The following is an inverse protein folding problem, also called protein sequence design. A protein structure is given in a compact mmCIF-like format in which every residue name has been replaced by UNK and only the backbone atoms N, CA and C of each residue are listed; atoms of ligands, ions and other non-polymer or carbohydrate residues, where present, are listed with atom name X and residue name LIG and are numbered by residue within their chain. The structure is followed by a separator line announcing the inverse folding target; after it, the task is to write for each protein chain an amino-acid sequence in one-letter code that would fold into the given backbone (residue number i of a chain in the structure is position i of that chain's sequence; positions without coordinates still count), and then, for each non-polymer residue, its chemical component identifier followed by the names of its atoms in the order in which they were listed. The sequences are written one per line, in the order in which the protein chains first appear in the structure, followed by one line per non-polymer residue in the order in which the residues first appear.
data_IF_225210265430
#
_entry.id   IF_225210265430
#
_cell.length_a   1.000
_cell.length_b   1.000
_cell.length_c   1.000
_cell.angle_alpha   90.00
_cell.angle_beta   90.00
_cell.angle_gamma   90.00
#
_symmetry.space_group_name_H-M   'P 1'
#
loop_
_entity.id
_entity.type
_entity.pdbx_description
1 polymer ?
#
# COMPACT_ATOMS: atom_id res chain seq x y z
N UNK A 1 9.45 -18.62 -2.85
CA UNK A 1 9.10 -17.23 -1.87
C UNK A 1 8.69 -16.93 -3.12
N UNK A 2 7.87 -15.76 -2.31
CA UNK A 2 6.93 -15.09 -3.45
C UNK A 2 7.50 -13.92 -4.69
N UNK A 3 8.68 -13.63 -4.33
CA UNK A 3 9.65 -12.28 -4.97
C UNK A 3 9.69 -12.31 -6.34
N UNK A 4 9.26 -13.15 -7.02
CA UNK A 4 8.93 -13.17 -8.52
C UNK A 4 7.71 -13.10 -9.21
N UNK A 5 6.57 -12.99 -7.58
CA UNK A 5 5.23 -13.05 -8.59
C UNK A 5 5.33 -11.91 -8.85
N UNK A 6 4.19 -11.44 -9.83
CA UNK A 6 3.48 -10.09 -10.62
C UNK A 6 2.10 -9.80 -10.47
N UNK A 7 1.11 -8.69 -10.21
CA UNK A 7 0.52 -8.56 -10.82
C UNK A 7 0.51 -7.71 -12.39
N UNK A 8 -0.22 -7.97 -13.42
CA UNK A 8 -0.44 -6.55 -14.25
C UNK A 8 -1.12 -5.68 -14.22
N UNK A 9 -0.83 -4.55 -14.29
CA UNK A 9 -1.96 -3.44 -13.98
C UNK A 9 -2.53 -3.64 -15.71
N UNK A 10 -3.36 -2.27 -15.95
CA UNK A 10 -4.11 -2.34 -17.27
C UNK A 10 -3.35 -1.65 -17.90
N UNK A 11 -2.28 -1.16 -17.79
CA UNK A 11 -1.30 -0.74 -18.80
C UNK A 11 -0.41 -1.49 -19.42
N UNK A 12 -0.20 -2.82 -19.17
CA UNK A 12 0.81 -4.10 -18.98
C UNK A 12 1.68 -3.49 -17.60
N UNK A 13 1.96 -2.90 -16.97
CA UNK A 13 3.01 -2.34 -15.95
C UNK A 13 2.75 -3.34 -14.69
N UNK A 14 4.04 -4.26 -14.48
CA UNK A 14 4.25 -5.46 -13.42
C UNK A 14 4.28 -5.01 -12.46
N UNK A 15 3.47 -5.18 -11.41
CA UNK A 15 3.56 -4.84 -10.28
C UNK A 15 4.03 -5.96 -8.66
N UNK A 16 5.27 -6.63 -8.15
CA UNK A 16 5.08 -7.20 -7.14
C UNK A 16 4.12 -7.46 -6.40
N UNK A 17 3.66 -8.65 -5.90
CA UNK A 17 2.77 -9.19 -5.43
C UNK A 17 2.98 -8.96 -3.83
N UNK A 18 4.40 -8.69 -3.15
CA UNK A 18 4.69 -8.17 -1.95
C UNK A 18 5.76 -7.21 -1.89
N UNK A 19 5.49 -6.31 -1.10
CA UNK A 19 6.30 -5.01 -1.14
C UNK A 19 6.69 -4.70 0.10
N UNK A 20 7.91 -4.06 0.46
CA UNK A 20 7.83 -3.32 2.16
C UNK A 20 7.49 -1.87 2.23
N UNK A 21 6.53 -2.37 3.45
CA UNK A 21 6.34 -0.98 4.10
C UNK A 21 7.34 -0.06 5.00
N UNK A 22 7.32 1.13 4.45
CA UNK A 22 8.11 1.99 5.23
C UNK A 22 7.82 2.47 6.45
N UNK A 23 6.57 3.31 6.54
CA UNK A 23 5.79 3.71 8.06
C UNK A 23 6.93 3.38 8.89
N UNK A 24 6.89 4.26 9.98
CA UNK A 24 7.20 4.17 11.19
C UNK A 24 8.68 3.34 11.23
N UNK A 25 9.59 3.68 9.92
CA UNK A 25 10.83 3.33 9.88
C UNK A 25 11.67 4.99 10.08
N UNK A 26 11.96 5.05 11.01
CA UNK A 26 12.67 6.86 10.87
C UNK A 26 14.22 6.80 9.71
N UNK A 27 13.79 7.94 8.83
CA UNK A 27 14.22 8.29 8.25
C UNK A 27 16.31 7.52 7.95
N UNK A 28 17.05 7.95 9.32
CA UNK A 28 17.95 7.82 9.20
C UNK A 28 18.66 5.82 9.09
N UNK A 29 17.61 5.16 9.37
CA UNK A 29 17.15 4.05 9.00
C UNK A 29 16.69 2.84 7.43
N UNK A 30 15.64 4.25 7.02
CA UNK A 30 15.10 3.64 6.22
C UNK A 30 16.02 2.90 5.02
N UNK A 31 17.11 3.61 4.89
CA UNK A 31 17.75 3.27 4.18
C UNK A 31 18.26 1.65 4.23
N UNK A 32 19.17 1.57 5.23
CA UNK A 32 19.66 0.62 5.68
C UNK A 32 18.36 -0.73 5.88
N UNK A 33 16.85 -0.32 6.08
CA UNK A 33 15.92 -1.67 5.51
C UNK A 33 15.48 -1.96 4.27
N UNK A 34 15.76 -0.84 2.89
CA UNK A 34 15.70 -0.95 2.02
C UNK A 34 16.13 -1.52 1.56
N UNK A 35 18.04 -1.59 1.95
CA UNK A 35 19.40 -2.34 1.58
C UNK A 35 19.02 -3.51 1.86
N UNK A 36 18.63 -4.24 2.92
CA UNK A 36 18.45 -5.12 3.88
C UNK A 36 17.20 -6.21 3.10
N UNK A 37 15.51 -5.32 2.50
CA UNK A 37 15.16 -5.86 1.77
C UNK A 37 15.31 -6.19 0.61
N UNK A 38 15.82 -5.30 -0.19
CA UNK A 38 16.01 -5.67 -1.61
C UNK A 38 17.26 -6.79 -2.37
N UNK A 39 18.41 -7.09 -0.49
CA UNK A 39 19.23 -8.36 -0.47
C UNK A 39 18.21 -9.60 -0.46
N UNK A 40 17.55 -9.26 -0.07
CA UNK A 40 16.67 -10.63 0.41
C UNK A 40 15.43 -10.86 -1.04
N UNK A 41 15.68 -10.15 -1.56
CA UNK A 41 15.15 -10.59 -2.87
C UNK A 41 13.26 -8.88 -3.37
N UNK A 42 13.53 -8.74 -1.95
CA UNK A 42 12.17 -7.47 -2.49
C UNK A 42 12.42 -6.85 -3.51
N UNK A 43 11.61 -6.27 -4.37
CA UNK A 43 11.62 -5.48 -5.36
C UNK A 43 10.41 -4.13 -5.73
N UNK A 44 9.58 -4.32 -4.45
CA UNK A 44 8.79 -3.04 -4.23
C UNK A 44 8.81 -2.91 -3.05
N UNK A 45 9.22 -1.17 -2.91
CA UNK A 45 9.40 -0.23 -1.90
C UNK A 45 8.27 0.57 -1.42
N UNK A 46 7.75 0.31 -0.60
CA UNK A 46 6.23 1.69 -0.48
C UNK A 46 6.83 2.71 0.69
N UNK A 47 6.58 3.85 0.19
CA UNK A 47 6.55 5.42 1.27
C UNK A 47 5.81 5.83 1.41
N UNK A 48 5.74 7.19 1.39
CA UNK A 48 5.40 8.36 1.63
C UNK A 48 5.50 9.71 1.92
N UNK A 49 4.70 10.73 1.46
CA UNK A 49 5.61 11.85 2.05
C UNK A 49 5.26 12.38 3.65
N UNK A 50 4.04 11.73 4.26
CA UNK A 50 3.81 12.10 5.50
C UNK A 50 4.45 11.10 6.29
N UNK A 51 5.29 9.88 5.57
CA UNK A 51 6.23 9.41 6.80
C UNK A 51 7.42 9.74 7.01
N UNK A 52 7.52 11.44 6.46
CA UNK A 52 9.33 11.81 6.87
C UNK A 52 10.38 11.26 5.99
N UNK A 53 10.45 9.67 5.60
CA UNK A 53 11.74 8.85 5.90
C UNK A 53 11.83 8.97 4.53
N UNK A 54 11.57 9.82 2.94
CA UNK A 54 11.58 9.63 1.43
C UNK A 54 13.28 9.86 1.14
N UNK A 55 14.16 10.74 2.07
CA UNK A 55 15.49 10.89 2.12
C UNK A 55 16.08 9.59 2.45
N UNK A 56 15.52 9.03 3.40
CA UNK A 56 16.31 7.55 3.31
C UNK A 56 15.88 6.49 3.02
N UNK A 57 14.54 6.24 2.23
CA UNK A 57 14.01 5.44 1.79
C UNK A 57 15.04 5.75 -0.24
N UNK A 58 14.82 6.39 -0.73
CA UNK A 58 16.19 7.41 -1.82
C UNK A 58 17.26 6.93 -1.70
N UNK A 59 17.99 7.00 -0.64
CA UNK A 59 19.30 6.45 -0.17
C UNK A 59 19.29 5.03 -0.17
N UNK A 60 18.41 4.59 -0.18
CA UNK A 60 18.71 2.94 0.01
C UNK A 60 18.11 2.41 -1.58
N UNK A 61 17.19 3.24 -2.62
CA UNK A 61 16.84 2.39 -3.29
C UNK A 61 18.43 2.67 -4.46
N UNK A 62 18.81 3.78 -4.01
CA UNK A 62 19.95 3.86 -5.07
C UNK A 62 21.57 3.48 -4.61
N UNK A 63 21.67 2.99 -3.38
CA UNK A 63 22.65 2.10 -2.65
C UNK A 63 22.14 0.58 -2.72
N UNK A 64 21.47 0.47 -3.13
CA UNK A 64 20.90 -0.98 -2.68
C UNK A 64 21.26 -2.15 -3.91
N UNK A 65 22.38 -1.59 -4.63
CA UNK A 65 23.13 -2.23 -5.37
C UNK A 65 22.34 -2.94 -6.78
N UNK A 66 21.04 -2.77 -6.94
CA UNK A 66 20.21 -3.51 -7.79
C UNK A 66 19.68 -2.30 -8.84
N UNK A 67 20.21 -2.62 -10.31
CA UNK A 67 19.46 -1.63 -11.12
C UNK A 67 18.16 -0.91 -10.74
N UNK A 68 18.28 0.33 -10.86
CA UNK A 68 16.90 0.98 -10.70
C UNK A 68 15.48 0.63 -11.27
N UNK A 69 15.80 -0.08 -12.28
CA UNK A 69 14.70 -0.07 -13.08
C UNK A 69 13.97 -1.72 -12.81
N UNK A 70 14.79 -2.52 -12.24
CA UNK A 70 14.47 -3.65 -11.33
C UNK A 70 13.96 -3.12 -10.15
N UNK A 71 13.53 -2.37 -9.91
CA UNK A 71 12.49 -1.92 -8.00
C UNK A 71 11.72 -1.16 -8.85
N UNK A 72 10.62 -0.92 -7.94
CA UNK A 72 9.16 -0.69 -7.99
C UNK A 72 9.20 0.31 -6.64
N UNK A 73 9.08 1.43 -7.09
CA UNK A 73 9.64 2.43 -5.71
C UNK A 73 8.25 3.31 -6.01
N UNK A 74 7.44 3.62 -4.73
CA UNK A 74 5.93 3.69 -4.92
C UNK A 74 6.07 5.11 -3.57
N UNK A 75 5.45 6.00 -3.67
CA UNK A 75 4.79 7.19 -3.13
C UNK A 75 3.89 7.74 -3.03
N UNK A 76 3.39 9.05 -2.13
CA UNK A 76 2.43 9.18 -1.89
C UNK A 76 2.14 10.59 -1.45
N UNK A 77 1.16 11.24 -2.30
CA UNK A 77 0.75 13.22 -2.22
C UNK A 77 -0.06 12.91 -1.06
N UNK A 78 0.97 13.95 -0.17
CA UNK A 78 0.27 14.21 1.30
C UNK A 78 -1.37 14.53 1.29
N UNK A 79 -2.40 13.91 2.42
CA UNK A 79 -3.61 13.86 1.67
C UNK A 79 -3.72 15.66 2.04
N UNK A 80 -3.63 16.42 2.85
CA UNK A 80 -3.74 18.02 2.87
C UNK A 80 -3.53 18.75 1.20
N UNK A 81 -2.40 18.13 0.45
CA UNK A 81 -2.42 18.42 -0.74
C UNK A 81 -3.82 18.57 -1.36
N UNK A 82 -4.45 19.67 -1.83
CA UNK A 82 -6.15 19.28 -2.34
C UNK A 82 -5.72 20.49 -3.42
N UNK A 83 -4.84 21.13 -3.85
CA UNK A 83 -5.04 22.03 -5.43
C UNK A 83 -4.09 20.84 -6.34
N UNK A 84 -4.02 21.50 -7.58
CA UNK A 84 -3.41 21.09 -9.09
C UNK A 84 -1.61 21.10 -8.53
N UNK A 85 -1.43 22.93 -8.01
CA UNK A 85 -0.22 23.41 -8.01
C UNK A 85 0.63 22.98 -6.51
N UNK A 86 -0.38 22.39 -5.61
CA UNK A 86 0.00 21.84 -4.80
C UNK A 86 1.09 20.48 -4.36
N UNK A 87 -0.11 19.62 -5.43
CA UNK A 87 0.11 18.68 -5.55
C UNK A 87 1.35 18.45 -6.72
N UNK A 88 2.03 19.12 -7.72
CA UNK A 88 2.61 18.78 -8.61
C UNK A 88 4.29 19.40 -7.74
N UNK A 89 4.16 20.07 -7.38
CA UNK A 89 5.13 20.67 -6.29
C UNK A 89 5.61 19.65 -5.54
N UNK A 90 4.57 18.99 -4.76
CA UNK A 90 5.29 18.32 -3.99
C UNK A 90 5.45 16.91 -4.63
N UNK A 91 5.63 16.72 -5.42
CA UNK A 91 5.64 15.02 -6.37
C UNK A 91 7.25 15.72 -7.09
N UNK A 92 7.65 17.19 -7.51
CA UNK A 92 8.80 17.54 -7.65
C UNK A 92 9.73 17.19 -6.33
N UNK A 93 9.44 17.90 -5.35
CA UNK A 93 10.05 17.78 -3.96
C UNK A 93 10.23 16.14 -3.37
N UNK A 94 9.31 15.20 -4.15
CA UNK A 94 9.69 13.73 -3.26
C UNK A 94 10.93 13.17 -4.70
N UNK A 95 10.55 13.84 -5.71
CA UNK A 95 11.87 13.43 -6.33
C UNK A 95 13.34 13.87 -6.39
N UNK A 96 13.08 14.99 -5.97
CA UNK A 96 14.37 15.79 -5.21
C UNK A 96 14.85 15.16 -3.84
N UNK A 97 14.25 14.98 -2.83
CA UNK A 97 14.62 14.20 -1.58
C UNK A 97 14.55 13.18 -1.13
N UNK A 98 14.28 12.09 -2.72
CA UNK A 98 14.55 10.53 -2.63
C UNK A 98 15.92 10.74 -3.85
N UNK A 99 16.36 11.96 -4.88
CA UNK A 99 17.50 11.59 -5.43
C UNK A 99 16.96 10.71 -6.42
N UNK A 100 16.15 10.76 -7.00
CA UNK A 100 15.65 9.98 -8.17
C UNK A 100 15.06 10.68 -9.37
N UNK A 101 15.23 10.05 -10.81
CA UNK A 101 14.89 11.12 -11.84
C UNK A 101 13.03 10.70 -12.06
N UNK A 102 12.32 9.64 -11.57
CA UNK A 102 11.24 9.23 -11.97
C UNK A 102 10.94 8.20 -10.10
N UNK A 103 9.37 7.95 -10.47
CA UNK A 103 8.82 6.92 -9.31
C UNK A 103 7.87 5.61 -10.46
N UNK A 104 8.29 4.53 -9.75
CA UNK A 104 7.29 3.61 -10.71
C UNK A 104 5.72 4.11 -10.50
N UNK A 105 5.43 4.22 -8.72
CA UNK A 105 4.15 4.99 -8.46
C UNK A 105 3.36 6.07 -7.83
N UNK A 106 2.71 6.51 -7.65
CA UNK A 106 2.64 7.92 -6.92
C UNK A 106 0.64 7.88 -7.32
N UNK A 107 0.15 7.72 -5.29
CA UNK A 107 -0.70 7.74 -5.45
C UNK A 107 -1.17 8.85 -4.65
N UNK A 108 -2.77 9.55 -4.66
CA UNK A 108 -3.26 10.18 -3.28
C UNK A 108 -3.56 9.42 -2.42
N UNK A 109 -2.96 10.18 -1.22
CA UNK A 109 -2.47 9.03 0.55
C UNK A 109 -3.96 9.15 0.78
N UNK A 110 -4.93 9.77 0.59
CA UNK A 110 -6.31 10.02 0.97
C UNK A 110 -7.52 10.84 0.57
N UNK A 111 -8.76 10.51 0.13
CA UNK A 111 -9.83 11.43 -0.56
C UNK A 111 -9.70 12.65 0.64
N UNK A 112 -9.53 12.76 1.90
CA UNK A 112 -9.58 13.54 2.58
C UNK A 112 -8.45 13.93 3.68
N UNK A 113 -7.96 15.25 3.83
CA UNK A 113 -7.18 15.27 5.19
C UNK A 113 -7.69 14.66 6.08
N UNK A 114 -5.96 14.20 6.78
CA UNK A 114 -6.07 13.50 7.74
C UNK A 114 -6.87 13.76 9.03
N UNK A 115 -7.34 14.98 9.23
CA UNK A 115 -7.74 15.89 10.41
C UNK A 115 -9.28 15.53 9.77
N UNK A 116 -10.02 15.37 8.79
CA UNK A 116 -11.38 15.19 8.14
C UNK A 116 -11.27 14.44 7.74
N UNK A 117 -10.70 13.03 8.16
CA UNK A 117 -10.70 12.02 7.44
C UNK A 117 -12.23 11.56 7.62
N UNK A 118 -12.67 10.85 6.77
CA UNK A 118 -14.31 10.22 7.25
C UNK A 118 -15.51 11.28 7.42
N UNK A 119 -15.23 12.47 7.18
CA UNK A 119 -16.38 13.63 7.60
C UNK A 119 -17.11 13.57 6.48
N UNK A 120 -17.96 14.56 6.66
CA UNK A 120 -18.99 14.47 6.08
C UNK A 120 -18.42 15.58 4.65
N UNK A 121 -17.74 15.97 4.59
CA UNK A 121 -17.02 16.99 3.30
C UNK A 121 -16.32 15.97 2.58
N UNK A 122 -16.53 15.68 1.34
CA UNK A 122 -15.95 15.07 0.81
C UNK A 122 -14.89 14.80 -0.70
N UNK A 123 -14.11 16.42 -0.51
CA UNK A 123 -13.69 16.88 -1.56
C UNK A 123 -13.15 16.28 -2.81
N UNK A 124 -14.82 16.02 -3.47
CA UNK A 124 -14.75 15.61 -4.56
C UNK A 124 -13.79 16.24 -6.07
N UNK A 125 -14.21 17.99 -5.51
CA UNK A 125 -13.29 18.74 -6.80
C UNK A 125 -11.53 18.61 -6.24
N UNK A 126 -11.48 18.93 -5.41
CA UNK A 126 -10.45 19.09 -4.93
C UNK A 126 -9.35 17.81 -5.45
N UNK A 127 -10.18 16.35 -5.07
CA UNK A 127 -9.33 15.23 -5.62
C UNK A 127 -9.39 14.95 -7.03
N UNK A 128 -10.00 15.97 -8.18
CA UNK A 128 -9.64 16.19 -9.44
C UNK A 128 -8.78 16.57 -9.79
N UNK A 129 -8.75 17.89 -9.14
CA UNK A 129 -7.40 18.68 -8.84
C UNK A 129 -5.98 17.75 -8.80
N UNK A 130 -6.02 17.06 -8.02
CA UNK A 130 -4.91 16.55 -7.46
C UNK A 130 -4.66 15.23 -8.68
N UNK A 131 -5.49 14.80 -8.63
CA UNK A 131 -5.73 13.43 -10.01
C UNK A 131 -5.01 13.86 -11.53
N UNK A 132 -5.59 15.23 -11.82
CA UNK A 132 -5.15 16.18 -12.49
C UNK A 132 -3.33 16.14 -13.16
N UNK A 133 -3.11 16.67 -11.73
CA UNK A 133 -1.91 17.03 -11.36
C UNK A 133 -0.66 15.28 -11.56
N UNK A 134 -1.11 14.39 -11.02
CA UNK A 134 -0.68 13.07 -11.13
C UNK A 134 -0.96 12.92 -12.74
N UNK A 135 -1.61 12.90 -13.19
CA UNK A 135 -1.91 12.23 -14.89
C UNK A 135 -0.89 13.01 -15.56
N UNK A 136 -0.91 14.64 -15.39
CA UNK A 136 0.14 15.12 -15.80
C UNK A 136 1.48 15.04 -15.40
N UNK A 137 2.00 14.52 -14.26
CA UNK A 137 3.27 14.30 -13.96
C UNK A 137 3.32 12.42 -14.35
N UNK A 138 2.74 11.86 -14.85
CA UNK A 138 2.76 10.62 -15.21
C UNK A 138 2.82 10.97 -17.09
N UNK A 139 2.35 11.57 -17.45
CA UNK A 139 2.67 12.41 -18.88
C UNK A 139 3.99 12.73 -19.45
N UNK A 140 4.50 13.58 -18.16
CA UNK A 140 5.77 14.41 -17.89
C UNK A 140 6.77 13.11 -17.94
N UNK A 141 6.30 11.50 -17.53
CA UNK A 141 7.67 11.31 -17.28
C UNK A 141 7.82 10.42 -15.85
N UNK A 142 7.55 11.77 -14.84
CA UNK A 142 7.82 11.63 -13.96
C UNK A 142 7.36 10.60 -12.72
N UNK A 143 6.27 9.81 -13.14
CA UNK A 143 5.82 8.86 -12.50
C UNK A 143 5.08 7.75 -13.47
N UNK A 144 5.20 6.20 -13.45
CA UNK A 144 4.82 5.39 -14.23
C UNK A 144 2.96 5.08 -14.37
N UNK A 145 2.96 4.65 -12.56
CA UNK A 145 1.37 4.27 -12.27
C UNK A 145 0.87 5.27 -11.54
N UNK A 146 -0.34 6.03 -11.47
CA UNK A 146 -1.14 6.55 -10.76
C UNK A 146 -2.17 5.72 -10.25
N UNK A 147 -2.58 6.20 -9.17
CA UNK A 147 -3.45 5.42 -7.89
C UNK A 147 -4.00 6.47 -7.05
N UNK A 148 -4.68 5.66 -6.20
CA UNK A 148 -5.21 6.04 -4.71
C UNK A 148 -5.43 5.52 -3.47
N UNK A 149 -5.50 5.98 -2.69
CA UNK A 149 -5.42 5.22 -1.01
C UNK A 149 -6.62 5.92 -0.41
N UNK A 150 -7.64 5.06 0.38
CA UNK A 150 -8.36 4.92 1.28
C UNK A 150 -9.50 5.51 1.07
N UNK A 151 -9.61 5.58 -1.02
CA UNK A 151 -10.82 6.05 -1.93
C UNK A 151 -11.78 4.88 -1.49
N UNK A 152 -12.63 5.02 -1.36
CA UNK A 152 -14.31 4.14 -1.23
C UNK A 152 -14.88 3.80 -2.67
N UNK A 153 -15.81 3.66 -2.70
CA UNK A 153 -16.29 3.38 -4.24
C UNK A 153 -16.93 4.94 -4.68
N UNK A 154 -17.71 5.55 -3.82
CA UNK A 154 -18.41 6.62 -4.54
C UNK A 154 -16.75 8.03 -4.36
N UNK A 155 -15.60 7.75 -3.82
CA UNK A 155 -14.85 8.53 -3.83
C UNK A 155 -13.83 8.28 -5.80
N UNK A 156 -13.90 6.69 -5.48
CA UNK A 156 -13.33 6.26 -6.83
C UNK A 156 -14.73 6.95 -8.21
N UNK A 157 -15.52 6.41 -7.80
CA UNK A 157 -16.33 7.29 -8.99
C UNK A 157 -16.33 8.38 -9.33
N UNK A 158 -16.19 9.10 -8.39
CA UNK A 158 -15.98 10.67 -8.81
C UNK A 158 -14.97 11.09 -9.97
N UNK A 159 -13.60 9.93 -9.66
CA UNK A 159 -12.34 10.47 -10.31
C UNK A 159 -12.82 9.66 -11.58
N UNK A 160 -13.42 8.59 -11.53
CA UNK A 160 -13.65 7.54 -12.73
C UNK A 160 -14.64 8.56 -13.43
N UNK A 161 -15.33 9.50 -12.98
CA UNK A 161 -16.11 10.21 -13.87
C UNK A 161 -15.67 11.48 -14.72
N UNK A 162 -14.42 11.38 -14.44
CA UNK A 162 -13.85 13.14 -14.97
C UNK A 162 -12.24 12.66 -15.49
N UNK A 163 -11.48 11.61 -15.56
CA UNK A 163 -10.04 11.33 -15.69
C UNK A 163 -9.98 10.78 -17.29
N UNK A 164 -8.40 11.20 -17.44
CA UNK A 164 -7.89 10.92 -18.81
C UNK A 164 -7.26 9.41 -18.33
N UNK A 165 -7.15 9.18 -17.64
CA UNK A 165 -6.22 7.60 -16.96
C UNK A 165 -6.91 7.53 -16.10
N UNK A 166 -7.51 5.88 -15.78
CA UNK A 166 -8.61 5.79 -14.96
C UNK A 166 -7.33 5.38 -13.26
N UNK A 167 -7.09 5.41 -12.31
CA UNK A 167 -6.69 4.83 -10.94
C UNK A 167 -6.00 3.46 -11.34
N UNK A 168 -5.04 3.04 -11.79
CA UNK A 168 -4.53 1.40 -11.82
C UNK A 168 -4.31 0.85 -10.28
N UNK A 169 -4.44 1.50 -9.06
CA UNK A 169 -4.28 0.85 -7.61
C UNK A 169 -5.19 2.03 -6.75
N UNK A 170 -5.84 1.37 -6.18
CA UNK A 170 -6.15 1.59 -4.59
C UNK A 170 -5.62 0.96 -3.23
N UNK A 171 -4.93 1.44 -2.66
CA UNK A 171 -3.92 1.38 -1.93
C UNK A 171 -4.94 1.23 -0.10
N UNK A 172 -5.35 0.11 0.53
CA UNK A 172 -6.54 0.33 1.78
C UNK A 172 -6.01 -0.48 2.83
N UNK A 173 -6.37 -0.48 3.73
CA UNK A 173 -7.02 -1.29 5.18
C UNK A 173 -7.49 -2.26 4.77
N UNK A 174 -6.24 -3.70 4.75
CA UNK A 174 -6.96 -4.84 4.55
C UNK A 174 -6.65 -5.99 5.50
N UNK A 175 -7.12 -6.72 5.67
CA UNK A 175 -6.23 -7.69 6.58
C UNK A 175 -7.57 -8.40 7.37
N UNK A 176 -7.42 -9.92 7.61
CA UNK A 176 -8.39 -10.35 8.59
C UNK A 176 -8.66 -9.91 9.31
N UNK A 177 -10.79 -9.76 9.34
CA UNK A 177 -11.23 -9.06 10.21
C UNK A 177 -11.55 -7.45 9.12
N UNK A 178 -11.04 -7.31 8.44
CA UNK A 178 -11.28 -6.26 7.99
C UNK A 178 -10.96 -5.97 6.26
N UNK A 179 -11.95 -6.96 5.61
CA UNK A 179 -12.28 -7.19 4.03
C UNK A 179 -13.52 -6.66 3.48
N UNK A 180 -13.19 -6.08 3.23
CA UNK A 180 -14.13 -5.00 2.58
C UNK A 180 -13.95 -5.37 0.51
N UNK A 181 -15.31 -6.35 0.95
CA UNK A 181 -15.52 -7.51 -0.45
C UNK A 181 -16.48 -6.67 -1.59
N UNK A 182 -16.97 -5.65 -0.73
CA UNK A 182 -17.32 -4.93 -2.12
C UNK A 182 -16.78 -3.97 -2.82
N UNK A 183 -15.89 -3.41 -1.55
CA UNK A 183 -14.82 -2.84 -2.73
C UNK A 183 -13.99 -3.59 -3.41
N UNK A 184 -13.50 -4.36 -2.96
CA UNK A 184 -12.64 -5.23 -3.65
C UNK A 184 -13.11 -5.93 -5.20
N UNK A 185 -14.76 -6.12 -4.89
CA UNK A 185 -15.28 -6.55 -6.14
C UNK A 185 -15.40 -5.63 -7.14
N UNK A 186 -15.57 -4.15 -6.64
CA UNK A 186 -15.95 -2.90 -7.81
C UNK A 186 -14.32 -2.29 -8.00
N UNK A 187 -13.11 -2.68 -7.71
CA UNK A 187 -12.03 -2.02 -7.51
C UNK A 187 -11.69 -3.42 -8.73
N UNK A 188 -12.01 -4.48 -8.46
CA UNK A 188 -11.48 -5.76 -9.73
C UNK A 188 -12.48 -4.84 -10.97
N UNK A 189 -13.88 -4.78 -10.82
CA UNK A 189 -14.68 -4.57 -12.23
C UNK A 189 -13.81 -3.23 -12.84
N UNK A 190 -13.13 -2.77 -11.86
CA UNK A 190 -12.98 -1.35 -12.50
C UNK A 190 -11.67 -1.58 -13.24
N UNK A 191 -10.98 -3.06 -13.22
CA UNK A 191 -9.54 -3.23 -13.48
C UNK A 191 -8.57 -2.01 -12.54
N UNK A 192 -9.09 -2.00 -11.17
CA UNK A 192 -8.02 -1.14 -10.36
C UNK A 192 -7.43 -2.38 -9.42
N UNK A 193 -6.00 -2.54 -9.69
CA UNK A 193 -5.15 -3.35 -8.39
C UNK A 193 -5.29 -3.17 -7.01
N UNK A 194 -5.88 -3.70 -6.20
CA UNK A 194 -5.89 -3.09 -4.49
C UNK A 194 -4.77 -3.73 -4.16
N UNK A 195 -3.87 -2.61 -3.29
CA UNK A 195 -2.39 -3.11 -2.36
C UNK A 195 -3.70 -2.84 -1.29
N UNK A 196 -2.95 -3.80 -0.05
CA UNK A 196 -3.12 -3.89 1.60
C UNK A 196 -2.40 -3.50 1.98
N UNK A 197 -2.29 -2.37 2.68
CA UNK A 197 -1.51 -2.04 4.00
C UNK A 197 -1.50 -2.54 5.56
N UNK A 198 -1.00 -2.54 6.21
CA UNK A 198 -0.97 -3.24 7.34
C UNK A 198 -1.80 -4.52 7.41
N UNK A 199 -1.72 -5.99 6.80
CA UNK A 199 -1.96 -6.87 6.31
C UNK A 199 -1.71 -7.69 7.62
N UNK A 200 -0.73 -7.16 8.53
CA UNK A 200 -0.93 -8.15 9.91
C UNK A 200 -1.79 -7.46 11.31
N UNK A 201 -2.18 -6.33 10.28
CA UNK A 201 -3.24 -5.36 11.69
C UNK A 201 -2.53 -4.90 12.78
N UNK A 202 -1.48 -3.84 12.62
CA UNK A 202 -0.35 -3.35 13.53
C UNK A 202 -0.06 -4.76 14.54
N UNK A 203 -0.07 -6.06 14.75
CA UNK A 203 0.27 -7.18 15.22
C UNK A 203 -0.87 -7.19 16.14
N UNK A 204 -2.21 -7.06 16.43
CA UNK A 204 -3.50 -7.21 16.93
C UNK A 204 -3.70 -8.47 16.32
N UNK A 205 -3.34 -9.26 14.85
CA UNK A 205 -3.79 -10.51 14.46
C UNK A 205 -2.85 -11.38 15.21
N UNK A 206 -2.10 -11.07 15.60
CA UNK A 206 -0.74 -11.97 16.50
C UNK A 206 -1.45 -12.24 18.17
N UNK A 207 -2.28 -11.58 18.57
CA UNK A 207 -3.04 -12.25 19.82
C UNK A 207 -4.56 -12.71 19.41
N UNK A 208 -4.86 -12.60 18.17
CA UNK A 208 -6.14 -13.03 18.02
C UNK A 208 -6.26 -14.88 18.10
N UNK A 209 -7.17 -15.63 19.00
CA UNK A 209 -6.90 -16.72 18.68
C UNK A 209 -7.29 -17.92 17.45
N UNK A 210 -8.53 -17.00 17.61
CA UNK A 210 -8.90 -17.96 15.94
C UNK A 210 -8.17 -17.70 14.95
N UNK A 211 -7.33 -16.11 14.62
CA UNK A 211 -6.34 -15.96 13.62
C UNK A 211 -5.32 -17.27 13.93
N UNK A 212 -4.67 -17.49 15.45
CA UNK A 212 -3.59 -18.16 15.45
C UNK A 212 -3.50 -19.57 15.49
N UNK A 213 -4.97 -20.35 15.70
CA UNK A 213 -5.31 -21.43 15.65
C UNK A 213 -4.94 -21.57 13.86
N UNK A 214 -5.91 -20.73 13.02
CA UNK A 214 -5.84 -21.08 11.87
C UNK A 214 -4.34 -20.97 10.81
N UNK A 215 -2.97 -20.29 11.87
CA UNK A 215 -1.97 -20.69 10.66
C UNK A 215 -1.29 -21.43 11.90
N UNK A 216 -1.79 -22.10 13.06
CA UNK A 216 -0.99 -23.95 13.30
C UNK A 216 -1.84 -24.74 12.43
N UNK A 217 -3.19 -24.68 12.01
CA UNK A 217 -3.64 -25.55 10.89
C UNK A 217 -2.64 -25.96 10.04
N UNK A 218 -2.14 -24.78 9.17
CA UNK A 218 -0.97 -24.76 8.21
C UNK A 218 0.21 -24.74 8.84
N UNK A 219 0.59 -24.92 10.04
CA UNK A 219 2.02 -24.91 10.43
C UNK A 219 3.03 -23.87 9.83
N UNK A 220 2.20 -22.55 10.09
CA UNK A 220 2.87 -21.39 9.36
C UNK A 220 2.92 -20.14 10.43
N UNK A 221 3.39 -18.97 10.12
CA UNK A 221 3.32 -18.08 11.11
C UNK A 221 2.15 -17.47 11.27
N UNK A 222 1.42 -16.61 12.18
CA UNK A 222 0.49 -15.38 11.73
C UNK A 222 0.86 -14.84 10.66
N UNK A 223 1.83 -13.74 11.21
CA UNK A 223 2.06 -13.12 9.47
C UNK A 223 2.27 -14.05 8.76
N UNK A 224 2.78 -14.64 7.90
CA UNK A 224 2.50 -15.68 6.93
C UNK A 224 0.95 -15.62 6.22
N UNK A 225 -0.04 -16.37 7.60
CA UNK A 225 -1.31 -16.57 7.07
C UNK A 225 -1.85 -15.33 6.82
N UNK A 226 -1.72 -14.17 7.25
CA UNK A 226 -2.32 -12.50 7.28
C UNK A 226 -1.57 -12.36 5.89
N UNK A 227 -0.20 -12.35 5.66
CA UNK A 227 0.09 -12.19 4.32
C UNK A 227 -0.34 -12.78 2.93
N UNK A 228 -0.14 -14.30 3.30
CA UNK A 228 -0.86 -15.10 2.32
C UNK A 228 -2.52 -14.59 1.94
N UNK A 229 -2.89 -14.64 2.91
CA UNK A 229 -4.32 -14.40 3.12
C UNK A 229 -4.68 -12.75 1.82
N UNK A 230 -4.29 -12.14 2.30
CA UNK A 230 -4.31 -10.49 1.34
C UNK A 230 -3.97 -11.03 0.02
N UNK A 231 -2.90 -11.56 -0.14
CA UNK A 231 -2.13 -12.18 -1.68
C UNK A 231 -2.88 -13.11 -2.50
N UNK A 232 -4.06 -14.10 -1.74
CA UNK A 232 -4.78 -14.77 -2.03
C UNK A 232 -6.29 -14.32 -2.75
N UNK A 233 -6.18 -13.40 -1.75
CA UNK A 233 -7.72 -12.55 -2.53
C UNK A 233 -7.68 -11.77 -3.88
N UNK A 234 -6.08 -11.32 -3.80
CA UNK A 234 -5.80 -10.75 -5.55
C UNK A 234 -5.39 -9.51 -5.40
N UNK A 235 -5.01 -9.22 -4.03
CA UNK A 235 -4.46 -8.06 -3.52
C UNK A 235 -2.82 -8.07 -3.51
N UNK A 236 -2.36 -6.56 -3.36
CA UNK A 236 -0.23 -6.96 -2.71
C UNK A 236 -0.67 -6.49 -1.80
N UNK A 237 0.33 -7.54 -1.46
CA UNK A 237 1.04 -7.02 0.40
C UNK A 237 1.97 -6.13 0.86
N UNK A 238 1.74 -5.69 1.65
CA UNK A 238 2.65 -4.09 1.94
C UNK A 238 2.81 -4.63 3.61
N UNK A 239 3.29 -5.37 3.90
CA UNK A 239 3.64 -5.38 5.34
C UNK A 239 4.94 -4.82 5.89
N UNK A 240 4.78 -4.17 7.15
CA UNK A 240 6.15 -2.82 7.60
C UNK A 240 6.96 -3.50 8.37
N UNK A 241 8.35 -3.62 8.12
CA UNK A 241 9.09 -4.36 9.35
C UNK A 241 10.67 -3.43 8.72
N UNK A 242 11.41 -3.35 9.58
CA UNK A 242 12.69 -2.90 9.38
C UNK A 242 13.60 -4.24 10.19
N UNK A 243 13.04 -5.38 10.70
CA UNK A 243 14.24 -6.66 10.77
C UNK A 243 14.05 -7.20 9.46
N UNK A 244 15.46 -7.46 8.93
CA UNK A 244 15.56 -8.82 8.20
C UNK A 244 15.11 -10.32 8.35
N UNK A 245 14.62 -10.81 9.77
CA UNK A 245 14.66 -11.71 9.89
C UNK A 245 12.82 -12.02 9.34
N UNK A 246 12.14 -10.79 9.85
CA UNK A 246 10.72 -10.46 9.43
C UNK A 246 10.38 -10.72 8.05
N UNK A 247 11.41 -9.57 7.40
CA UNK A 247 11.31 -9.88 5.86
C UNK A 247 11.37 -11.48 5.51
N UNK A 248 12.43 -11.86 6.07
CA UNK A 248 12.27 -13.21 5.53
C UNK A 248 11.07 -14.13 5.74
N UNK A 249 10.99 -13.85 6.60
CA UNK A 249 9.41 -14.75 7.06
C UNK A 249 8.34 -14.45 6.58
N UNK A 250 8.28 -12.67 6.17
CA UNK A 250 7.36 -12.65 5.55
C UNK A 250 7.14 -12.66 3.96
N UNK A 251 7.96 -12.85 3.13
CA UNK A 251 8.08 -13.64 1.97
C UNK A 251 8.14 -14.74 1.56
N UNK A 252 8.19 -15.66 2.80
CA UNK A 252 7.96 -17.27 2.82
C UNK A 252 6.45 -18.05 3.06
N UNK A 253 5.54 -17.62 2.05
CA UNK A 253 4.36 -17.55 2.01
C UNK A 253 3.85 -18.32 0.59
N UNK A 254 4.15 -19.40 0.29
CA UNK A 254 4.51 -20.36 -1.05
C UNK A 254 3.42 -21.40 -0.44
N UNK A 255 2.79 -21.33 0.53
CA UNK A 255 1.50 -22.23 0.65
C UNK A 255 0.34 -21.69 0.32
N UNK A 256 -1.14 -22.50 0.35
CA UNK A 256 -2.33 -22.26 0.16
C UNK A 256 -3.66 -22.30 1.14
N UNK A 257 -4.07 -21.21 1.29
CA UNK A 257 -5.44 -21.27 1.99
C UNK A 257 -6.46 -21.94 1.26
N UNK A 258 -7.07 -23.20 2.01
CA UNK A 258 -8.29 -23.48 1.09
C UNK A 258 -9.30 -22.81 0.77
N UNK A 259 -10.09 -23.03 0.00
CA UNK A 259 -11.27 -22.22 -0.38
C UNK A 259 -12.28 -22.04 1.03
N UNK A 260 -12.81 -22.71 1.77
CA UNK A 260 -13.55 -23.07 3.09
C UNK A 260 -12.71 -22.40 3.86
N UNK A 261 -11.47 -21.96 3.94
CA UNK A 261 -10.39 -21.15 5.17
C UNK A 261 -10.74 -20.27 5.06
N UNK A 262 -10.51 -19.79 3.25
CA UNK A 262 -10.49 -18.06 3.25
C UNK A 262 -11.90 -17.77 3.05
N UNK A 263 -12.88 -18.35 2.97
CA UNK A 263 -14.31 -18.01 3.35
C UNK A 263 -14.66 -17.75 5.20
N UNK A 264 -14.27 -18.64 5.90
CA UNK A 264 -14.16 -18.45 7.27
C UNK A 264 -13.09 -17.55 7.98
N UNK A 265 -12.24 -16.95 6.99
CA UNK A 265 -11.09 -15.64 7.09
C UNK A 265 -11.79 -14.29 7.35
N UNK A 266 -12.76 -14.43 5.52
CA UNK A 266 -13.43 -13.18 5.15
C UNK A 266 -14.59 -12.71 5.93
N UNK A 267 -15.33 -13.80 6.68
CA UNK A 267 -16.21 -13.16 7.32
C UNK A 267 -15.38 -13.16 8.96
N UNK A 268 -14.25 -13.67 9.70
CA UNK A 268 -13.76 -13.17 10.78
C UNK A 268 -13.35 -11.93 11.40
N UNK A 269 -14.20 -11.63 12.66
CA UNK A 269 -14.62 -10.18 13.37
C UNK A 269 -13.77 -9.82 14.68
N UNK A 270 -12.87 -10.52 14.71
CA UNK A 270 -11.89 -10.86 16.06
C UNK A 270 -11.22 -9.35 16.30
N UNK A 271 -10.90 -8.17 15.45
CA UNK A 271 -9.91 -7.52 15.36
C UNK A 271 -11.40 -5.76 16.06
N UNK A 272 -11.26 -5.76 17.18
CA UNK A 272 -11.77 -4.60 17.22
C UNK A 272 -11.22 -2.90 17.65
N UNK A 273 -9.61 -3.22 18.11
CA UNK A 273 -8.81 -1.89 18.17
C UNK A 273 -7.70 -2.22 17.54
N UNK A 274 -6.79 -1.34 17.37
CA UNK A 274 -5.51 -1.23 16.95
C UNK A 274 -4.65 -1.11 17.86
N UNK A 275 -4.97 -0.61 19.25
CA UNK A 275 -3.85 -0.07 20.67
C UNK A 275 -3.55 1.38 20.43
N UNK A 276 -2.17 1.32 20.63
CA UNK A 276 -2.12 2.63 20.52
C UNK A 276 -2.16 3.37 19.03
N UNK A 277 -2.13 3.04 18.06
CA UNK A 277 -2.63 2.89 16.29
C UNK A 277 -4.12 3.81 16.37
N UNK A 278 -5.29 3.11 17.37
CA UNK A 278 -6.22 3.94 17.63
C UNK A 278 -6.51 5.34 17.27
N UNK A 279 -5.35 6.36 17.71
CA UNK A 279 -5.34 7.55 17.33
C UNK A 279 -5.40 7.82 15.87
N UNK A 280 -5.02 7.22 15.49
CA UNK A 280 -4.82 7.57 13.30
C UNK A 280 -6.10 7.39 13.16
N UNK A 281 -6.82 8.07 12.41
CA UNK A 281 -8.08 8.48 11.78
C UNK A 281 -8.28 7.46 10.89
N UNK A 282 -7.40 6.40 10.46
CA UNK A 282 -7.93 5.03 9.64
C UNK A 282 -8.22 3.94 10.48
N UNK A 283 -7.71 3.50 11.38
CA UNK A 283 -7.96 2.93 12.61
C UNK A 283 -8.75 3.25 13.55
N UNK A 284 -9.49 4.63 13.88
CA UNK A 284 -10.10 5.18 14.72
C UNK A 284 -11.74 4.01 14.75
N UNK A 285 -12.34 4.32 15.62
CA UNK A 285 -13.97 3.52 15.61
C UNK A 285 -14.73 4.61 14.59
N UNK A 286 -15.13 3.81 13.41
CA UNK A 286 -16.01 4.30 12.57
C UNK A 286 -15.76 4.57 11.31
N UNK A 287 -14.50 3.37 10.78
CA UNK A 287 -14.28 3.20 9.58
C UNK A 287 -15.09 2.21 9.18
#
# INVERSE_FOLDING_TARGET
MMFNETYTLTDGTRIPKLGLGTWFIDDDKAAQAVREAVKLGYRLIDTAQAYGNERGVGEGVRTCGVPREQLFVASKVAAENKTYESAMASIDETLEKMGLEYLDQMIIHSPQPWAEFRVEKRYFEENKQVWRALEDAQAAGKVKVIGVSNFLQDDLENILSDCRVKPMVNQILLHISNTNSELLAFCKQQGIQVEAYSPIAHGEALKSPAIVEMAQKYGVSVAQLCIRYVIQLGTVALPKTANPAHMANNADVDFEISAQDMETLVQMQTIQSYGEFDVFPVFGKGV
#
